data_IF_192747573442
#
_entry.id   IF_192747573442
#
_cell.length_a   1.000
_cell.length_b   1.000
_cell.length_c   1.000
_cell.angle_alpha   90.00
_cell.angle_beta   90.00
_cell.angle_gamma   90.00
#
_symmetry.space_group_name_H-M   'P 1'
#
loop_
_entity.id
_entity.type
_entity.pdbx_description
1 polymer ?
#
# COMPACT_ATOMS: atom_id res chain seq x y z
N UNK A 1 -6.38 -15.46 11.80
CA UNK A 1 -6.28 -14.69 12.88
C UNK A 1 -5.65 -15.74 14.23
N UNK A 2 -5.79 -16.90 14.59
CA UNK A 2 -4.98 -17.70 15.10
C UNK A 2 -3.43 -17.25 15.48
N UNK A 3 -2.81 -17.03 14.23
CA UNK A 3 -1.40 -16.61 14.17
C UNK A 3 -1.16 -14.94 14.24
N UNK A 4 -1.81 -13.98 14.88
CA UNK A 4 -1.75 -12.83 14.60
C UNK A 4 -1.00 -12.21 15.74
N UNK A 5 -1.26 -12.87 16.41
CA UNK A 5 -0.02 -12.78 17.75
C UNK A 5 1.24 -13.07 17.47
N UNK A 6 1.87 -13.38 17.06
CA UNK A 6 2.83 -14.24 16.57
C UNK A 6 4.10 -13.19 15.49
N UNK A 7 5.33 -13.16 15.75
CA UNK A 7 5.81 -12.47 14.51
C UNK A 7 6.06 -13.47 13.87
N UNK A 8 6.87 -13.33 12.90
CA UNK A 8 7.34 -14.28 11.45
C UNK A 8 7.70 -15.01 11.78
N UNK A 9 9.19 -14.62 12.60
CA UNK A 9 10.39 -15.08 13.21
C UNK A 9 9.93 -16.34 14.65
N UNK A 10 9.21 -15.45 15.45
CA UNK A 10 8.64 -16.64 16.77
C UNK A 10 7.82 -17.65 16.17
N UNK A 11 7.07 -17.94 14.88
CA UNK A 11 6.35 -18.62 14.47
C UNK A 11 7.14 -19.46 13.70
N UNK A 12 8.05 -19.15 12.77
CA UNK A 12 9.12 -20.18 12.43
C UNK A 12 9.62 -21.02 12.96
N UNK A 13 10.05 -20.41 14.02
CA UNK A 13 11.11 -20.76 15.30
C UNK A 13 10.08 -22.15 15.86
N UNK A 14 9.49 -21.64 16.22
CA UNK A 14 7.82 -22.80 16.86
C UNK A 14 7.46 -24.04 15.71
N UNK A 15 7.76 -23.47 14.89
CA UNK A 15 7.49 -24.55 13.61
C UNK A 15 8.38 -25.60 13.44
N UNK A 16 9.86 -25.57 13.90
CA UNK A 16 10.81 -26.37 13.56
C UNK A 16 11.52 -25.47 12.57
N UNK A 17 10.84 -24.08 11.65
CA UNK A 17 12.04 -24.08 10.59
C UNK A 17 12.98 -23.52 10.93
N UNK A 18 14.30 -23.61 10.20
CA UNK A 18 15.87 -23.53 10.45
C UNK A 18 16.17 -22.09 10.40
N UNK A 19 16.53 -21.01 11.36
CA UNK A 19 16.99 -19.89 11.47
C UNK A 19 17.12 -19.48 10.17
N UNK A 20 18.11 -19.75 9.59
CA UNK A 20 18.77 -19.63 7.89
C UNK A 20 17.99 -19.48 6.92
N UNK A 21 16.46 -20.31 7.01
CA UNK A 21 15.67 -20.01 6.08
C UNK A 21 14.88 -18.63 6.38
N UNK A 22 14.67 -18.88 7.51
CA UNK A 22 13.86 -17.10 8.42
C UNK A 22 14.87 -15.90 7.52
N UNK A 23 16.27 -15.90 7.52
CA UNK A 23 17.09 -14.61 7.24
C UNK A 23 16.95 -14.72 5.42
N UNK A 24 18.00 -15.73 4.78
CA UNK A 24 17.73 -15.76 3.73
C UNK A 24 16.11 -15.59 2.81
N UNK A 25 15.09 -16.04 3.08
CA UNK A 25 14.00 -16.14 2.61
C UNK A 25 12.42 -15.29 3.25
N UNK A 26 12.66 -15.13 4.48
CA UNK A 26 11.37 -14.13 5.27
C UNK A 26 11.87 -13.20 5.62
N UNK A 27 12.99 -12.41 5.48
CA UNK A 27 13.84 -11.53 5.13
C UNK A 27 13.18 -10.65 3.65
N UNK A 28 13.21 -11.33 2.75
CA UNK A 28 12.87 -10.35 1.41
C UNK A 28 11.38 -10.40 1.32
N UNK A 29 10.98 -11.55 1.65
CA UNK A 29 9.22 -11.42 1.62
C UNK A 29 8.66 -10.42 2.62
N UNK A 30 8.89 -10.11 4.10
CA UNK A 30 8.36 -9.45 5.46
C UNK A 30 8.56 -7.93 5.00
N UNK A 31 10.04 -7.99 4.24
CA UNK A 31 10.30 -6.29 3.17
C UNK A 31 9.47 -6.14 1.91
N UNK A 32 9.35 -7.07 1.10
CA UNK A 32 8.35 -6.80 0.08
C UNK A 32 6.70 -6.53 0.29
N UNK A 33 6.33 -6.97 1.09
CA UNK A 33 5.19 -6.98 1.68
C UNK A 33 4.40 -5.84 2.36
N UNK A 34 5.53 -5.39 4.02
CA UNK A 34 5.49 -4.20 4.54
C UNK A 34 6.22 -3.94 4.88
N UNK A 35 7.34 -3.41 4.59
CA UNK A 35 8.83 -2.75 4.48
C UNK A 35 9.39 -2.84 5.91
N UNK A 36 8.70 -3.78 6.58
CA UNK A 36 9.41 -4.21 7.99
C UNK A 36 10.46 -5.54 8.16
N UNK A 37 10.83 -5.73 8.93
CA UNK A 37 11.65 -7.32 9.08
C UNK A 37 10.93 -8.56 9.79
N UNK A 38 11.07 -9.55 9.77
CA UNK A 38 10.23 -11.20 10.04
C UNK A 38 9.91 -10.60 11.42
N UNK A 39 10.80 -10.09 12.35
CA UNK A 39 10.73 -9.93 13.95
C UNK A 39 9.77 -8.94 14.25
N UNK A 40 8.90 -8.24 13.70
CA UNK A 40 8.01 -7.35 13.76
C UNK A 40 6.79 -7.57 13.27
N UNK A 41 7.05 -8.58 11.52
CA UNK A 41 5.49 -8.95 11.29
C UNK A 41 4.94 -9.34 11.22
N UNK A 42 3.51 -9.59 11.53
CA UNK A 42 2.56 -10.25 12.07
C UNK A 42 2.89 -11.61 10.99
N UNK A 43 3.16 -12.93 11.42
CA UNK A 43 2.61 -14.33 10.85
C UNK A 43 1.26 -14.17 9.68
N UNK A 44 0.51 -13.46 10.18
CA UNK A 44 -0.78 -13.56 9.51
C UNK A 44 -0.90 -12.96 7.99
N UNK A 45 -0.02 -12.19 7.85
CA UNK A 45 0.65 -11.16 7.02
C UNK A 45 1.31 -12.35 5.78
N UNK A 46 2.36 -12.72 6.24
CA UNK A 46 2.61 -14.15 5.42
C UNK A 46 1.46 -14.90 4.70
N UNK A 47 0.90 -15.90 5.85
CA UNK A 47 -0.03 -16.69 5.51
C UNK A 47 -0.88 -16.45 4.56
N UNK A 48 -1.38 -15.08 4.63
CA UNK A 48 -2.23 -14.40 3.72
C UNK A 48 -1.73 -14.58 2.21
N UNK A 49 -0.24 -13.95 2.33
CA UNK A 49 0.30 -13.84 1.49
C UNK A 49 0.70 -15.43 0.48
N UNK A 50 1.49 -16.45 1.29
CA UNK A 50 1.06 -17.58 1.10
C UNK A 50 -0.45 -18.07 0.37
N UNK A 51 -1.33 -18.19 1.19
CA UNK A 51 -2.47 -18.69 0.38
C UNK A 51 -2.50 -18.41 -1.15
N UNK A 52 -2.09 -17.32 -1.66
CA UNK A 52 -1.89 -17.12 -3.02
C UNK A 52 -1.42 -18.01 -3.63
N UNK A 53 -0.41 -18.81 -3.13
CA UNK A 53 0.56 -19.66 -4.01
C UNK A 53 -0.44 -20.99 -4.25
N UNK A 54 -1.52 -21.48 -2.77
CA UNK A 54 -1.87 -22.42 -2.84
C UNK A 54 -3.26 -22.64 -3.58
N UNK A 55 -3.73 -21.44 -3.59
CA UNK A 55 -5.30 -21.82 -3.99
C UNK A 55 -5.33 -21.36 -5.57
N UNK A 56 -4.90 -20.81 -5.92
CA UNK A 56 -4.68 -20.24 -7.66
C UNK A 56 -3.43 -20.91 -8.29
N UNK A 57 -3.51 -21.34 -9.40
CA UNK A 57 -2.64 -21.93 -10.36
C UNK A 57 -1.57 -20.70 -10.98
N UNK A 58 -2.02 -18.95 -11.00
CA UNK A 58 -1.25 -18.43 -11.07
C UNK A 58 -1.27 -16.80 -10.23
N UNK A 59 -1.69 -17.65 -9.20
CA UNK A 59 -1.80 -16.26 -7.91
C UNK A 59 -0.50 -15.48 -7.96
N UNK A 60 0.40 -16.57 -7.44
CA UNK A 60 2.03 -15.67 -7.57
C UNK A 60 2.59 -15.12 -8.46
N UNK A 61 1.86 -15.44 -10.09
CA UNK A 61 2.66 -14.62 -11.18
C UNK A 61 2.75 -13.44 -10.70
N UNK A 62 3.63 -12.37 -10.98
CA UNK A 62 3.53 -10.90 -11.36
C UNK A 62 3.49 -10.54 -12.32
N UNK A 63 2.71 -9.03 -12.36
CA UNK A 63 2.80 -8.03 -13.40
C UNK A 63 3.29 -6.63 -13.45
N UNK A 64 3.82 -6.36 -14.16
CA UNK A 64 4.07 -4.81 -14.45
C UNK A 64 3.09 -3.77 -14.92
N UNK A 65 2.33 -2.85 -14.06
CA UNK A 65 1.36 -2.06 -15.17
C UNK A 65 2.57 -1.03 -16.62
N UNK A 66 1.45 -1.53 -17.65
CA UNK A 66 2.74 -1.20 -18.96
C UNK A 66 2.75 0.83 -19.07
N UNK A 67 2.81 1.60 -17.87
CA UNK A 67 3.25 2.57 -17.77
C UNK A 67 3.03 3.28 -16.38
N UNK A 68 2.55 4.44 -16.21
CA UNK A 68 2.53 5.65 -15.20
C UNK A 68 1.42 5.02 -14.61
N UNK A 69 0.70 5.04 -13.35
CA UNK A 69 -0.44 4.94 -12.88
C UNK A 69 -1.44 5.72 -13.31
N UNK A 70 -1.38 6.74 -12.89
CA UNK A 70 -2.34 8.04 -13.08
C UNK A 70 -2.91 7.79 -14.45
N UNK A 71 -2.41 7.60 -15.58
CA UNK A 71 -3.07 7.73 -16.84
C UNK A 71 -3.49 6.68 -17.34
N UNK A 72 -2.24 5.05 -17.06
CA UNK A 72 -3.32 3.57 -17.36
C UNK A 72 -3.84 2.98 -16.43
N UNK A 73 -4.16 3.58 -15.53
CA UNK A 73 -5.33 3.10 -14.53
C UNK A 73 -5.84 3.84 -13.82
N UNK A 74 -5.72 5.13 -13.41
CA UNK A 74 -6.69 6.00 -12.21
C UNK A 74 -7.75 6.55 -13.39
N UNK A 75 -7.12 7.26 -14.76
CA UNK A 75 -8.10 8.04 -15.15
C UNK A 75 -9.20 6.79 -16.09
N UNK A 76 -8.74 5.60 -16.21
CA UNK A 76 -10.37 4.82 -16.69
C UNK A 76 -10.84 4.73 -16.20
N UNK A 77 -10.61 4.64 -14.56
CA UNK A 77 -11.44 4.60 -13.40
C UNK A 77 -12.38 5.86 -13.54
N UNK A 78 -11.47 7.16 -13.62
CA UNK A 78 -11.93 8.32 -13.36
C UNK A 78 -12.81 8.27 -14.79
N UNK A 79 -12.91 8.30 -15.98
CA UNK A 79 -13.97 8.49 -17.42
C UNK A 79 -14.83 7.32 -17.37
N UNK A 80 -14.84 6.60 -16.23
CA UNK A 80 -15.73 5.40 -15.77
C UNK A 80 -16.87 6.55 -15.10
N UNK A 81 -16.08 6.97 -13.90
CA UNK A 81 -17.16 7.28 -12.85
C UNK A 81 -18.05 8.42 -13.89
N UNK A 82 -17.36 9.19 -14.45
CA UNK A 82 -17.86 10.37 -15.11
C UNK A 82 -18.70 10.12 -16.34
N UNK A 83 -18.45 8.97 -16.55
CA UNK A 83 -19.21 8.61 -17.89
C UNK A 83 -20.92 7.86 -17.54
N UNK A 84 -21.30 8.14 -16.16
CA UNK A 84 -22.49 7.74 -15.52
C UNK A 84 -22.62 8.78 -14.34
N UNK A 85 -22.01 9.93 -14.60
CA UNK A 85 -22.47 11.23 -13.99
C UNK A 85 -21.71 11.42 -12.73
N UNK A 86 -20.61 11.06 -12.03
CA UNK A 86 -20.38 11.03 -11.05
C UNK A 86 -19.21 12.25 -11.39
N UNK A 87 -18.87 12.96 -10.38
CA UNK A 87 -17.64 13.83 -10.19
C UNK A 87 -16.69 13.56 -9.54
N UNK A 88 -15.38 13.79 -9.97
CA UNK A 88 -14.14 13.58 -9.84
C UNK A 88 -13.11 15.38 -9.90
N UNK A 89 -12.99 15.70 -8.40
CA UNK A 89 -13.21 17.34 -8.05
C UNK A 89 -10.94 17.09 -7.64
N UNK A 90 -10.06 16.95 -8.44
CA UNK A 90 -8.84 17.18 -7.48
C UNK A 90 -8.52 18.80 -6.59
N UNK A 91 -7.32 18.63 -6.42
CA UNK A 91 -6.52 19.84 -5.46
C UNK A 91 -7.98 19.78 -4.37
N UNK A 92 -8.71 19.19 -3.88
CA UNK A 92 -10.20 19.50 -3.08
C UNK A 92 -9.42 18.66 -1.70
N UNK A 93 -8.44 19.23 -1.15
CA UNK A 93 -8.70 18.52 0.51
C UNK A 93 -9.43 19.00 1.27
N UNK A 94 -9.85 17.77 2.07
CA UNK A 94 -10.91 17.61 3.25
C UNK A 94 -10.04 18.24 4.20
N UNK A 95 -10.55 19.41 5.36
CA UNK A 95 -9.88 20.11 6.18
C UNK A 95 -10.61 20.17 7.44
N UNK A 96 -11.74 19.55 7.42
CA UNK A 96 -12.49 19.27 8.64
C UNK A 96 -13.91 18.42 8.59
N UNK A 97 -14.16 17.39 9.27
CA UNK A 97 -15.30 16.86 9.31
C UNK A 97 -16.47 17.80 10.17
N UNK A 98 -17.28 18.14 9.97
CA UNK A 98 -18.04 18.92 10.46
C UNK A 98 -19.79 18.26 11.05
N UNK A 99 -20.13 17.99 12.06
CA UNK A 99 -21.37 17.60 12.50
C UNK A 99 -22.51 18.41 13.37
N UNK A 100 -23.82 17.15 12.54
CA UNK A 100 -24.86 17.69 12.92
C UNK A 100 -24.59 17.49 14.48
N UNK A 101 -26.10 18.03 15.69
CA UNK A 101 -26.15 17.92 16.67
C UNK A 101 -26.70 16.43 17.43
N UNK A 102 -26.76 16.02 16.21
CA UNK A 102 -26.83 14.27 17.19
C UNK A 102 -25.44 13.61 16.46
N UNK A 103 -24.66 14.17 16.17
CA UNK A 103 -23.10 13.85 16.23
C UNK A 103 -22.93 12.76 14.80
N UNK A 104 -24.22 12.77 13.61
CA UNK A 104 -24.14 12.83 12.42
C UNK A 104 -23.15 13.73 11.30
N UNK A 105 -22.58 13.32 10.43
CA UNK A 105 -22.22 14.14 9.38
C UNK A 105 -22.90 15.36 8.85
N UNK A 106 -22.64 16.58 8.93
CA UNK A 106 -23.80 17.62 8.32
C UNK A 106 -23.11 18.05 7.29
N UNK A 107 -21.60 18.10 6.89
CA UNK A 107 -21.12 18.34 5.26
C UNK A 107 -19.32 18.40 5.72
N UNK A 108 -18.67 18.05 4.71
CA UNK A 108 -17.35 18.20 4.82
C UNK A 108 -16.52 19.46 4.53
N UNK A 109 -15.76 20.14 4.99
CA UNK A 109 -15.06 21.54 4.84
C UNK A 109 -13.75 21.01 4.25
N UNK A 110 -13.37 21.52 3.14
CA UNK A 110 -12.65 21.65 2.49
C UNK A 110 -11.47 23.03 2.27
N UNK A 111 -10.22 22.69 2.55
CA UNK A 111 -9.19 23.78 2.97
C UNK A 111 -9.48 25.13 2.04
N UNK A 112 -10.24 25.21 1.00
CA UNK A 112 -10.77 26.16 0.18
C UNK A 112 -11.71 26.99 0.68
N UNK A 113 -12.21 26.32 2.36
CA UNK A 113 -13.78 26.85 2.94
C UNK A 113 -14.41 26.91 2.30
N UNK A 114 -14.96 25.95 1.13
CA UNK A 114 -16.07 25.75 0.58
C UNK A 114 -16.62 24.46 1.17
N UNK A 115 -17.47 24.10 1.18
CA UNK A 115 -18.34 22.67 1.50
C UNK A 115 -19.25 21.74 0.66
N UNK A 116 -19.12 20.63 1.13
CA UNK A 116 -19.65 19.40 0.23
C UNK A 116 -20.38 18.81 1.20
N UNK A 117 -21.85 18.51 0.53
CA UNK A 117 -22.67 18.25 1.34
C UNK A 117 -23.58 17.29 0.41
N UNK A 118 -23.92 15.78 1.27
CA UNK A 118 -24.60 14.48 0.22
C UNK A 118 -25.24 13.88 1.44
N UNK A 119 -25.56 12.55 0.60
CA UNK A 119 -26.78 11.78 1.72
C UNK A 119 -25.92 10.63 2.35
N UNK A 120 -24.54 10.21 2.06
CA UNK A 120 -23.51 9.54 2.47
C UNK A 120 -22.08 10.05 2.43
N UNK A 121 -21.34 9.91 3.33
CA UNK A 121 -19.36 10.32 3.37
C UNK A 121 -19.19 8.98 3.49
N UNK A 122 -17.80 8.97 2.95
CA UNK A 122 -16.98 7.96 2.81
C UNK A 122 -15.44 8.51 2.91
N UNK A 123 -14.77 8.40 3.70
CA UNK A 123 -13.47 9.04 3.82
C UNK A 123 -12.66 7.62 3.35
N UNK A 124 -11.57 7.80 2.32
CA UNK A 124 -11.05 6.83 1.78
C UNK A 124 -9.52 7.28 2.04
N UNK A 125 -8.96 8.18 2.79
CA UNK A 125 -7.77 8.54 3.49
C UNK A 125 -7.07 7.68 4.08
N UNK A 126 -5.98 7.66 3.96
CA UNK A 126 -4.60 7.15 5.11
C UNK A 126 -5.49 6.82 6.64
N UNK A 127 -4.76 6.13 7.39
CA UNK A 127 -5.36 5.58 8.74
C UNK A 127 -4.70 7.02 9.49
N UNK A 128 -3.44 7.56 9.68
CA UNK A 128 -2.80 8.55 10.00
C UNK A 128 -3.90 10.03 9.82
N UNK A 129 -4.55 9.87 8.38
CA UNK A 129 -4.85 11.17 7.88
C UNK A 129 -6.32 11.30 8.47
N UNK A 130 -7.21 9.88 8.82
CA UNK A 130 -8.46 9.87 9.08
C UNK A 130 -8.57 10.19 10.62
N UNK A 131 -7.26 9.42 11.64
CA UNK A 131 -7.41 10.09 13.25
C UNK A 131 -7.17 11.35 13.28
N UNK A 132 -6.45 12.35 12.15
CA UNK A 132 -6.60 14.04 12.94
C UNK A 132 -8.00 14.60 12.22
N UNK A 133 -8.07 14.06 11.40
CA UNK A 133 -9.50 14.59 10.42
C UNK A 133 -10.68 14.00 11.68
N UNK A 134 -10.56 13.20 12.56
CA UNK A 134 -11.89 12.51 12.95
C UNK A 134 -12.37 13.66 14.18
N UNK A 135 -13.38 13.98 14.18
CA UNK A 135 -14.51 15.21 15.20
C UNK A 135 -14.16 14.56 16.95
N UNK A 136 -13.53 15.73 17.88
CA UNK A 136 -13.72 15.19 18.98
C UNK A 136 -14.66 13.74 19.54
N UNK A 137 -16.09 14.48 19.65
CA UNK A 137 -17.10 13.48 19.97
C UNK A 137 -16.80 12.21 19.33
N UNK A 138 -16.06 11.50 18.29
CA UNK A 138 -15.85 10.66 17.48
C UNK A 138 -15.10 9.64 18.17
N UNK A 139 -13.70 10.55 18.67
CA UNK A 139 -12.66 9.77 18.97
C UNK A 139 -13.13 8.86 20.70
N UNK A 140 -13.84 9.04 21.38
CA UNK A 140 -14.52 7.99 22.45
C UNK A 140 -14.91 6.88 22.02
N UNK A 141 -15.40 7.06 20.79
CA UNK A 141 -16.07 5.38 20.26
C UNK A 141 -15.16 4.45 20.19
N UNK A 142 -15.86 3.10 20.46
CA UNK A 142 -14.93 2.19 20.63
C UNK A 142 -14.48 1.70 19.33
N UNK A 143 -15.16 2.03 18.11
CA UNK A 143 -14.42 1.61 16.84
C UNK A 143 -13.14 2.47 16.45
N UNK A 144 -13.59 4.05 16.81
CA UNK A 144 -12.10 4.66 16.39
C UNK A 144 -11.39 4.68 16.97
N UNK A 145 -11.21 4.36 18.02
CA UNK A 145 -10.06 4.32 19.77
C UNK A 145 -9.39 3.05 19.09
N UNK A 146 -10.29 2.12 17.89
CA UNK A 146 -8.82 0.79 17.78
C UNK A 146 -7.94 1.37 16.47
N UNK A 147 -8.40 2.34 15.81
CA UNK A 147 -7.43 3.22 14.89
C UNK A 147 -6.08 3.99 15.75
N UNK A 148 -6.23 3.38 16.85
CA UNK A 148 -4.48 4.36 17.48
C UNK A 148 -3.49 2.78 17.05
N UNK A 149 -3.87 1.82 17.22
CA UNK A 149 -2.56 0.43 17.19
C UNK A 149 -2.17 0.90 15.64
N UNK A 150 -2.84 1.41 14.73
CA UNK A 150 -2.80 1.30 12.92
C UNK A 150 -1.69 2.69 13.00
N UNK A 151 -0.98 2.42 12.53
CA UNK A 151 0.48 3.15 12.39
C UNK A 151 0.89 3.38 11.33
N UNK A 152 1.25 3.84 10.06
CA UNK A 152 2.34 4.25 8.94
C UNK A 152 3.47 3.85 8.96
N UNK A 153 4.00 2.86 7.89
CA UNK A 153 5.02 2.15 7.94
C UNK A 153 6.08 3.22 6.86
N UNK A 154 7.28 3.88 7.66
CA UNK A 154 8.16 4.34 6.80
C UNK A 154 9.05 3.43 5.33
N UNK A 155 8.87 4.68 4.50
CA UNK A 155 8.65 4.45 3.04
C UNK A 155 9.95 5.14 2.02
N UNK A 156 10.57 4.25 1.52
CA UNK A 156 11.31 5.52 0.57
C UNK A 156 11.38 4.55 -1.25
N UNK A 157 11.10 4.75 -2.05
CA UNK A 157 11.49 4.82 -3.64
C UNK A 157 12.15 5.71 -4.13
N UNK A 158 13.33 4.80 -4.75
CA UNK A 158 14.27 5.61 -5.24
C UNK A 158 14.79 5.79 -6.85
N UNK A 159 14.87 6.31 -7.45
CA UNK A 159 14.91 6.29 -8.92
C UNK A 159 16.27 6.79 -9.10
N UNK A 160 16.84 5.90 -10.08
CA UNK A 160 18.20 6.67 -10.91
C UNK A 160 18.61 6.05 -12.15
N UNK A 161 18.72 7.11 -12.69
CA UNK A 161 19.05 7.08 -14.72
C UNK A 161 20.37 7.00 -14.40
N UNK A 162 20.90 6.34 -15.54
CA UNK A 162 21.91 5.61 -16.18
C UNK A 162 22.44 6.19 -17.76
N UNK A 163 23.27 6.60 -18.30
CA UNK A 163 23.89 6.99 -19.28
C UNK A 163 24.12 5.79 -20.34
N UNK A 164 24.41 4.69 -19.59
CA UNK A 164 24.37 3.37 -20.32
C UNK A 164 23.34 2.42 -20.27
N UNK A 165 23.02 1.32 -21.17
CA UNK A 165 21.70 0.34 -20.83
C UNK A 165 22.94 -0.82 -20.00
N UNK A 166 22.47 -1.43 -18.73
CA UNK A 166 22.81 -2.51 -18.23
C UNK A 166 22.73 -3.52 -18.89
N UNK A 167 23.77 -4.13 -18.97
CA UNK A 167 23.80 -5.18 -19.85
C UNK A 167 23.55 -6.85 -18.93
N UNK A 168 23.45 -6.97 -18.23
CA UNK A 168 22.97 -7.96 -16.97
C UNK A 168 21.67 -7.64 -16.29
N UNK A 169 20.79 -7.52 -16.84
CA UNK A 169 19.01 -7.14 -16.05
C UNK A 169 18.21 -7.89 -16.74
N UNK A 170 17.19 -8.07 -15.99
CA UNK A 170 16.29 -8.68 -16.07
C UNK A 170 14.54 -8.71 -16.15
N UNK A 171 13.72 -8.61 -17.28
CA UNK A 171 12.21 -8.47 -17.63
C UNK A 171 11.47 -9.13 -16.00
N UNK A 172 12.16 -8.72 -15.10
CA UNK A 172 11.12 -9.45 -13.82
C UNK A 172 11.55 -7.80 -12.37
N UNK A 173 10.68 -8.34 -11.69
CA UNK A 173 11.16 -7.79 -10.05
C UNK A 173 12.12 -8.80 -9.76
N UNK A 174 12.72 -8.20 -8.80
CA UNK A 174 14.03 -8.71 -8.32
C UNK A 174 14.51 -8.58 -6.56
N UNK A 175 14.15 -9.30 -5.91
CA UNK A 175 14.60 -9.39 -4.41
C UNK A 175 15.87 -9.31 -4.08
N UNK A 176 16.50 -7.97 -3.71
CA UNK A 176 18.00 -7.48 -3.60
C UNK A 176 18.49 -8.35 -2.66
N UNK A 177 17.84 -8.89 -1.69
CA UNK A 177 18.20 -9.72 -0.40
C UNK A 177 19.24 -8.82 0.84
N UNK A 178 19.02 -7.12 0.49
CA UNK A 178 19.78 -6.40 0.84
C UNK A 178 19.39 -6.00 2.44
N UNK A 179 20.48 -6.02 3.59
CA UNK A 179 20.16 -5.27 5.05
C UNK A 179 18.99 -3.91 4.66
N UNK A 180 19.43 -2.96 3.31
CA UNK A 180 18.96 -1.81 3.41
C UNK A 180 17.95 -1.64 2.01
N UNK A 181 17.73 -1.96 1.24
CA UNK A 181 17.53 -2.12 0.14
C UNK A 181 15.93 -3.55 0.07
N UNK A 182 14.92 -3.97 -0.08
CA UNK A 182 14.14 -4.59 -0.38
C UNK A 182 14.03 -5.28 -1.95
N UNK A 183 12.95 -5.02 -2.74
CA UNK A 183 12.84 -5.49 -4.48
C UNK A 183 13.33 -3.96 -5.42
N UNK A 184 13.92 -4.57 -6.25
CA UNK A 184 14.17 -3.68 -7.34
C UNK A 184 13.80 -4.17 -8.26
N UNK A 185 13.53 -3.23 -9.95
CA UNK A 185 13.62 -3.88 -11.10
C UNK A 185 14.49 -2.58 -12.12
N UNK A 186 14.47 -3.06 -13.40
CA UNK A 186 15.18 -2.29 -14.27
C UNK A 186 13.58 -1.84 -15.28
N UNK A 187 12.95 -0.58 -14.79
CA UNK A 187 12.08 -0.11 -15.36
C UNK A 187 12.30 -0.04 -16.45
N UNK A 188 13.20 0.39 -17.12
CA UNK A 188 13.61 0.41 -19.18
C UNK A 188 13.94 -1.13 -19.54
N UNK A 189 13.33 -2.22 -18.65
CA UNK A 189 13.09 -3.29 -19.43
C UNK A 189 11.82 -3.75 -19.04
N UNK A 190 11.49 -3.57 -17.84
CA UNK A 190 10.00 -4.11 -17.13
C UNK A 190 8.87 -3.14 -17.49
N UNK A 191 8.80 -1.93 -17.66
CA UNK A 191 7.56 -1.04 -17.98
C UNK A 191 7.54 -0.46 -19.28
N UNK A 192 6.67 -0.75 -20.20
CA UNK A 192 6.86 -0.53 -22.02
C UNK A 192 6.81 1.16 -21.53
N UNK A 193 6.02 2.12 -21.14
CA UNK A 193 6.50 3.64 -21.30
C UNK A 193 7.74 4.14 -20.87
N UNK A 194 8.39 3.35 -20.01
CA UNK A 194 10.13 3.63 -20.02
C UNK A 194 11.04 3.08 -20.52
N UNK A 195 10.54 1.96 -21.87
CA UNK A 195 11.39 1.27 -22.13
C UNK A 195 12.74 1.74 -23.15
N UNK A 196 13.85 1.31 -23.20
CA UNK A 196 15.23 2.37 -23.29
C UNK A 196 15.77 1.14 -23.81
N UNK A 197 16.58 1.09 -25.25
CA UNK A 197 16.93 -0.04 -25.85
C UNK A 197 19.12 0.69 -25.47
N UNK A 198 19.01 1.56 -24.99
CA UNK A 198 20.43 2.14 -24.73
C UNK A 198 20.80 2.76 -23.57
N UNK A 199 19.58 3.26 -22.63
CA UNK A 199 19.74 3.44 -21.23
C UNK A 199 18.90 2.42 -20.39
N UNK A 200 19.66 2.60 -18.63
CA UNK A 200 18.54 1.97 -17.99
C UNK A 200 17.84 3.13 -16.53
#
# INVERSE_FOLDING_TARGET
EAQDGLTVKEWMRKQGVPDRVNDEVFIAMSKALNFINPDELSMQCILIALNRFLQEKHGSKMAFLDGNPPERLCMPIVNHITSLGGEVRLNSRLQKIELNHDGTVKHFVLTNGSTIEGDAYVVATPVDILKRLLPEDWKELSYFQKLEILVGVPVINVHIWFDRKLKNTYDHLLFSRSTLLSVYADMSVTCKEYYDPNRS
#
